data_IF_563927434619
#
_entry.id   IF_563927434619
#
_cell.length_a   1.000
_cell.length_b   1.000
_cell.length_c   1.000
_cell.angle_alpha   90.00
_cell.angle_beta   90.00
_cell.angle_gamma   90.00
#
_symmetry.space_group_name_H-M   'P 1'
#
loop_
_entity.id
_entity.type
_entity.pdbx_description
1 polymer ?
#
# COMPACT_ATOMS: atom_id res chain seq x y z
N UNK A 1 -11.20 -61.18 59.99
CA UNK A 1 -11.55 -60.36 61.40
C UNK A 1 -9.52 -59.27 60.60
N UNK A 2 -10.28 -57.83 60.56
CA UNK A 2 -8.98 -56.73 60.88
C UNK A 2 -7.99 -56.98 60.64
N UNK A 3 -6.60 -56.36 59.85
CA UNK A 3 -6.02 -55.54 60.43
C UNK A 3 -4.82 -55.17 58.70
N UNK A 4 -4.61 -53.58 58.16
CA UNK A 4 -4.26 -52.47 58.45
C UNK A 4 -2.71 -52.85 57.95
N UNK A 5 -2.52 -52.02 56.93
CA UNK A 5 -1.90 -50.83 56.34
C UNK A 5 -0.02 -50.87 56.89
N UNK A 6 0.88 -51.04 55.71
CA UNK A 6 1.55 -50.02 56.31
C UNK A 6 2.26 -49.47 54.27
N UNK A 7 2.17 -48.85 53.88
CA UNK A 7 2.71 -47.98 54.40
C UNK A 7 4.16 -47.94 53.43
N UNK A 8 4.59 -47.53 52.65
CA UNK A 8 5.99 -47.19 51.52
C UNK A 8 5.77 -46.14 50.33
N UNK A 9 6.28 -44.69 51.04
CA UNK A 9 6.68 -43.66 50.37
C UNK A 9 7.23 -44.06 49.19
N UNK A 10 6.70 -43.73 47.65
CA UNK A 10 8.23 -42.96 47.08
C UNK A 10 7.38 -42.12 46.41
N UNK A 11 8.06 -41.59 46.19
CA UNK A 11 7.73 -39.70 45.77
C UNK A 11 7.81 -39.89 44.26
N UNK A 12 7.13 -39.06 44.08
CA UNK A 12 6.58 -38.30 42.75
C UNK A 12 7.57 -37.77 42.22
N UNK A 13 8.43 -38.24 41.29
CA UNK A 13 9.19 -37.50 40.16
C UNK A 13 7.93 -36.70 39.44
N UNK A 14 8.12 -35.74 39.32
CA UNK A 14 7.09 -34.43 38.45
C UNK A 14 8.22 -34.62 37.80
N UNK A 15 8.13 -35.22 36.49
CA UNK A 15 8.23 -34.97 34.97
C UNK A 15 7.86 -33.79 34.33
N UNK A 16 8.36 -32.69 34.56
CA UNK A 16 8.48 -31.35 33.52
C UNK A 16 8.98 -32.06 32.13
N UNK A 17 7.36 -32.34 31.31
CA UNK A 17 7.39 -32.34 30.20
C UNK A 17 7.76 -30.79 29.18
N UNK A 18 8.47 -30.36 28.97
CA UNK A 18 8.54 -29.15 27.92
C UNK A 18 8.23 -29.82 26.62
N UNK A 19 6.78 -28.88 26.61
CA UNK A 19 6.46 -29.43 25.03
C UNK A 19 7.09 -28.39 24.10
N UNK A 20 8.34 -28.39 23.80
CA UNK A 20 8.38 -27.98 22.21
C UNK A 20 7.08 -27.49 20.99
N UNK A 21 6.69 -26.31 21.89
CA UNK A 21 5.88 -26.15 20.48
C UNK A 21 6.78 -25.22 19.15
N UNK A 22 7.23 -26.53 18.31
CA UNK A 22 7.50 -25.66 16.60
C UNK A 22 6.29 -24.49 16.22
N UNK A 23 7.31 -23.78 16.89
CA UNK A 23 7.07 -22.23 16.16
C UNK A 23 7.63 -22.16 15.00
N UNK A 24 7.06 -22.69 13.77
CA UNK A 24 7.11 -22.43 12.62
C UNK A 24 6.64 -20.82 11.84
N UNK A 25 7.54 -20.25 11.19
CA UNK A 25 6.97 -18.82 10.49
C UNK A 25 7.54 -17.77 11.07
N UNK A 26 8.55 -17.27 10.77
CA UNK A 26 8.62 -16.01 10.03
C UNK A 26 9.90 -15.34 9.58
N UNK A 27 10.32 -16.59 8.41
CA UNK A 27 11.37 -16.13 7.32
C UNK A 27 11.05 -16.03 6.22
N UNK A 28 9.75 -15.40 5.99
CA UNK A 28 9.28 -14.73 4.74
C UNK A 28 8.70 -13.71 4.34
N UNK A 29 9.80 -12.27 4.64
CA UNK A 29 9.56 -11.40 4.78
C UNK A 29 11.29 -10.63 4.55
N UNK A 30 11.33 -10.41 3.03
CA UNK A 30 12.13 -9.13 2.79
C UNK A 30 12.25 -9.19 1.27
N UNK A 31 12.73 -11.03 0.86
CA UNK A 31 13.37 -10.46 -0.72
C UNK A 31 12.38 -11.13 -1.75
N UNK A 32 11.33 -11.61 -1.35
CA UNK A 32 9.59 -11.92 -2.04
C UNK A 32 9.09 -10.59 -2.43
N UNK A 33 9.05 -9.70 -1.15
CA UNK A 33 8.48 -8.12 -1.76
C UNK A 33 9.30 -7.25 -2.30
N UNK A 34 10.74 -7.34 -2.83
CA UNK A 34 11.41 -6.22 -3.25
C UNK A 34 11.37 -6.66 -5.03
N UNK A 35 11.12 -7.67 -5.57
CA UNK A 35 11.16 -8.11 -7.19
C UNK A 35 9.84 -7.84 -7.53
N UNK A 36 9.89 -6.64 -8.30
CA UNK A 36 8.61 -6.32 -9.26
C UNK A 36 8.70 -7.21 -10.29
N UNK A 37 7.18 -8.06 -10.37
CA UNK A 37 6.92 -9.28 -11.34
C UNK A 37 6.93 -8.83 -12.80
N UNK A 38 7.17 -9.54 -13.78
CA UNK A 38 7.73 -9.11 -14.90
C UNK A 38 6.03 -8.52 -15.78
N UNK A 39 5.01 -9.39 -15.67
CA UNK A 39 3.84 -9.51 -16.21
C UNK A 39 3.52 -7.92 -14.97
N UNK A 40 3.93 -7.50 -14.16
CA UNK A 40 3.36 -6.30 -13.33
C UNK A 40 4.13 -4.75 -14.08
N UNK A 41 5.46 -5.54 -14.29
CA UNK A 41 6.62 -3.98 -15.14
C UNK A 41 6.15 -3.90 -16.52
N UNK A 42 5.31 -4.73 -16.94
CA UNK A 42 4.93 -5.14 -18.19
C UNK A 42 3.35 -3.50 -18.71
N UNK A 43 2.78 -3.35 -17.17
CA UNK A 43 1.45 -2.58 -17.22
C UNK A 43 1.80 -1.21 -17.46
N UNK A 44 3.50 -0.93 -16.56
CA UNK A 44 3.94 0.57 -16.32
C UNK A 44 4.16 1.63 -18.07
N UNK A 45 4.00 2.79 -18.08
CA UNK A 45 3.93 3.39 -18.91
C UNK A 45 5.09 3.36 -19.60
N UNK A 46 5.53 3.43 -21.01
CA UNK A 46 6.48 4.06 -21.65
C UNK A 46 7.31 5.22 -20.91
N UNK A 47 6.83 5.99 -20.29
CA UNK A 47 7.18 7.25 -19.29
C UNK A 47 7.74 7.30 -18.71
N UNK A 48 7.53 6.15 -17.50
CA UNK A 48 7.65 5.73 -16.40
C UNK A 48 9.02 4.47 -15.94
N UNK A 49 10.56 5.12 -16.33
CA UNK A 49 11.69 4.91 -16.04
C UNK A 49 11.76 4.44 -14.58
N UNK A 50 12.31 2.90 -14.38
CA UNK A 50 12.84 2.78 -13.34
C UNK A 50 13.79 3.55 -12.31
N UNK A 51 13.63 3.92 -11.07
CA UNK A 51 13.95 5.25 -10.35
C UNK A 51 15.63 4.20 -9.94
N UNK A 52 16.46 5.09 -9.97
CA UNK A 52 17.81 4.92 -9.21
C UNK A 52 17.25 4.18 -7.97
N UNK A 53 18.20 2.84 -7.64
CA UNK A 53 18.09 1.92 -6.43
C UNK A 53 19.07 3.15 -5.45
N UNK A 54 19.72 3.92 -5.94
CA UNK A 54 20.46 4.51 -4.54
C UNK A 54 19.87 5.26 -3.68
N UNK A 55 18.54 5.50 -4.39
CA UNK A 55 17.82 6.48 -4.05
C UNK A 55 16.89 6.05 -2.52
N UNK A 56 16.88 4.40 -2.82
CA UNK A 56 15.85 3.88 -1.71
C UNK A 56 14.57 3.87 -1.96
N UNK A 57 14.39 4.34 -3.47
CA UNK A 57 12.79 4.07 -2.95
C UNK A 57 12.65 2.88 -4.44
N UNK A 58 11.75 2.10 -3.75
CA UNK A 58 11.66 0.58 -4.20
C UNK A 58 9.81 0.65 -4.60
N UNK A 59 9.08 -0.39 -5.08
CA UNK A 59 8.03 -0.89 -5.69
C UNK A 59 7.30 -1.18 -4.16
N UNK A 60 5.97 -0.70 -4.13
CA UNK A 60 5.33 -1.44 -2.40
C UNK A 60 4.14 -2.52 -3.10
N UNK A 61 4.26 -3.73 -2.05
CA UNK A 61 3.47 -4.78 -2.50
C UNK A 61 2.16 -4.27 -1.20
N UNK A 62 0.87 -4.67 -1.73
CA UNK A 62 0.01 -4.49 -0.59
C UNK A 62 -1.33 -5.57 -0.76
N UNK A 63 -1.07 -6.81 0.12
CA UNK A 63 -2.25 -8.04 -0.43
C UNK A 63 -3.52 -7.33 0.12
N UNK A 64 -4.63 -7.10 -0.84
CA UNK A 64 -5.71 -7.32 -0.83
C UNK A 64 -6.31 -8.46 -0.22
N UNK A 65 -7.10 -8.12 0.65
CA UNK A 65 -7.87 -9.34 1.45
C UNK A 65 -9.52 -9.37 1.67
N UNK A 66 -10.09 -8.48 0.47
CA UNK A 66 -11.55 -8.22 0.09
C UNK A 66 -11.97 -9.48 -0.77
N UNK A 67 -13.25 -9.69 -1.31
CA UNK A 67 -13.58 -10.86 -2.32
C UNK A 67 -13.10 -11.03 -3.66
N UNK A 68 -12.25 -9.91 -4.10
CA UNK A 68 -11.68 -9.83 -5.09
C UNK A 68 -10.32 -10.33 -4.89
N UNK A 69 -9.38 -10.22 -4.08
CA UNK A 69 -8.30 -10.89 -3.16
C UNK A 69 -7.16 -10.33 -4.31
N UNK A 70 -6.04 -10.69 -4.38
CA UNK A 70 -4.83 -10.25 -5.15
C UNK A 70 -3.90 -8.88 -4.54
N UNK A 71 -3.17 -8.39 -5.53
CA UNK A 71 -1.96 -7.61 -5.21
C UNK A 71 -2.53 -5.86 -5.74
N UNK A 72 -2.03 -4.80 -4.65
CA UNK A 72 -2.02 -3.63 -5.45
C UNK A 72 -0.49 -3.27 -5.41
N UNK A 73 0.16 -3.25 -6.21
CA UNK A 73 1.50 -2.86 -6.36
C UNK A 73 1.44 -1.26 -6.73
N UNK A 74 2.23 -0.43 -5.69
CA UNK A 74 2.36 0.98 -6.60
C UNK A 74 4.42 0.94 -6.92
N UNK A 75 4.02 1.51 -7.72
CA UNK A 75 5.52 1.50 -8.71
C UNK A 75 6.04 2.75 -8.52
N UNK A 76 7.28 3.23 -7.84
CA UNK A 76 8.07 4.20 -8.23
C UNK A 76 8.27 4.57 -9.79
N UNK A 77 7.95 5.61 -10.29
CA UNK A 77 8.64 5.96 -11.75
C UNK A 77 9.05 7.17 -11.89
N UNK A 78 9.36 8.22 -11.32
CA UNK A 78 9.84 9.38 -10.94
C UNK A 78 10.27 9.87 -9.92
N UNK A 79 11.77 10.81 -9.21
CA UNK A 79 11.87 11.13 -8.31
C UNK A 79 12.50 12.56 -8.20
N UNK A 80 11.93 13.19 -8.14
CA UNK A 80 11.74 14.93 -8.17
C UNK A 80 12.28 15.38 -6.93
N UNK A 81 12.47 16.81 -6.95
CA UNK A 81 12.97 17.18 -5.46
C UNK A 81 12.56 17.43 -4.54
N UNK A 82 10.92 16.99 -4.74
CA UNK A 82 9.89 17.52 -3.62
C UNK A 82 9.06 16.59 -3.84
N UNK A 83 9.01 15.29 -4.73
CA UNK A 83 7.62 14.47 -5.15
C UNK A 83 8.32 13.38 -5.32
N UNK A 84 7.73 12.42 -5.65
CA UNK A 84 7.93 10.87 -6.55
C UNK A 84 6.68 10.58 -6.91
N UNK A 85 6.88 10.05 -8.18
CA UNK A 85 5.42 9.77 -9.18
C UNK A 85 5.78 8.10 -8.89
N UNK A 86 4.35 7.94 -8.68
CA UNK A 86 4.49 6.05 -8.60
C UNK A 86 2.79 6.03 -9.84
N UNK A 87 2.92 4.35 -10.26
CA UNK A 87 2.21 4.54 -11.59
C UNK A 87 1.37 3.20 -10.07
N UNK A 88 0.09 2.89 -10.20
CA UNK A 88 -0.40 1.69 -9.31
C UNK A 88 -0.89 0.52 -10.49
N UNK A 89 -0.69 -0.34 -9.82
CA UNK A 89 -1.65 -1.84 -10.67
C UNK A 89 -1.78 -2.82 -9.92
N UNK A 90 -3.00 -3.03 -10.39
CA UNK A 90 -3.81 -4.24 -9.64
C UNK A 90 -3.86 -5.74 -10.44
N UNK A 91 -3.20 -6.70 -9.69
CA UNK A 91 -2.53 -7.99 -9.80
C UNK A 91 -3.95 -8.63 -9.19
N UNK A 92 -4.81 -9.56 -10.10
CA UNK A 92 -5.84 -10.21 -9.10
C UNK A 92 -4.94 -11.57 -9.31
N UNK A 93 -5.21 -12.23 -8.30
CA UNK A 93 -5.19 -13.45 -7.89
C UNK A 93 -5.19 -14.65 -9.80
N UNK A 94 -6.46 -14.60 -10.08
CA UNK A 94 -6.97 -14.91 -10.88
C UNK A 94 -7.22 -14.54 -12.53
N UNK A 95 -6.20 -13.62 -12.82
CA UNK A 95 -5.99 -12.77 -13.97
C UNK A 95 -5.07 -12.04 -14.42
N UNK A 96 -4.64 -11.24 -15.33
CA UNK A 96 -3.62 -9.95 -15.75
C UNK A 96 -3.44 -8.98 -14.79
N UNK A 97 -2.58 -8.65 -14.63
CA UNK A 97 -2.06 -6.96 -13.87
C UNK A 97 -2.71 -6.29 -14.83
N UNK A 98 -3.36 -5.33 -14.28
CA UNK A 98 -3.95 -3.77 -15.13
C UNK A 98 -3.13 -2.73 -14.27
N UNK A 99 -2.83 -2.03 -15.12
CA UNK A 99 -2.70 -0.46 -14.87
C UNK A 99 -4.16 0.50 -13.81
N UNK A 100 -3.93 1.22 -12.75
CA UNK A 100 -4.93 1.79 -12.32
C UNK A 100 -4.74 3.38 -12.88
N UNK A 101 -6.26 3.78 -13.03
CA UNK A 101 -5.77 5.54 -13.50
C UNK A 101 -7.11 6.13 -12.48
N UNK A 102 -6.61 7.48 -12.15
CA UNK A 102 -6.80 8.22 -11.07
C UNK A 102 -7.24 9.74 -11.96
N UNK A 103 -8.41 9.75 -11.08
CA UNK A 103 -9.47 11.56 -11.66
C UNK A 103 -8.58 12.44 -11.19
N UNK A 104 -7.91 13.35 -11.91
CA UNK A 104 -7.33 14.68 -12.13
C UNK A 104 -7.99 16.15 -12.14
N UNK A 105 -7.81 17.00 -11.52
CA UNK A 105 -8.61 18.47 -11.51
C UNK A 105 -7.97 19.27 -12.41
N UNK A 106 -7.70 19.94 -13.47
CA UNK A 106 -7.35 20.67 -13.88
C UNK A 106 -7.52 21.64 -15.03
N UNK A 107 -7.12 22.90 -15.29
CA UNK A 107 -7.77 23.77 -15.92
C UNK A 107 -9.51 23.79 -15.64
N UNK A 108 -10.08 24.08 -14.81
CA UNK A 108 -11.23 23.70 -14.26
C UNK A 108 -12.03 22.46 -14.78
N UNK A 109 -11.28 21.79 -15.18
CA UNK A 109 -12.55 19.97 -15.86
C UNK A 109 -11.66 19.10 -15.31
N UNK A 110 -12.23 17.92 -15.38
CA UNK A 110 -11.82 16.59 -15.18
C UNK A 110 -11.24 15.81 -15.98
N UNK A 111 -10.05 15.10 -15.98
CA UNK A 111 -9.54 14.45 -16.65
C UNK A 111 -8.50 13.12 -16.35
N UNK A 112 -8.39 12.31 -16.89
CA UNK A 112 -7.58 10.66 -16.19
C UNK A 112 -5.76 11.46 -16.12
N UNK A 113 -5.38 10.52 -14.86
CA UNK A 113 -4.01 10.52 -15.00
C UNK A 113 -3.60 8.94 -14.06
N UNK A 114 -2.34 8.66 -14.86
CA UNK A 114 -1.30 7.43 -14.26
C UNK A 114 -0.96 7.75 -13.40
N UNK A 115 -0.66 8.80 -12.57
CA UNK A 115 0.31 9.29 -11.90
C UNK A 115 -0.73 9.43 -10.30
N UNK A 116 0.26 9.02 -9.04
CA UNK A 116 0.19 9.11 -8.16
C UNK A 116 1.29 10.06 -7.77
N UNK A 117 1.36 10.88 -6.48
CA UNK A 117 2.73 11.38 -5.85
C UNK A 117 2.75 10.99 -4.35
N UNK A 118 3.91 10.48 -4.20
CA UNK A 118 3.94 10.15 -2.66
C UNK A 118 2.38 9.32 -2.19
N UNK A 119 2.12 8.35 -2.97
CA UNK A 119 0.66 7.98 -2.60
C UNK A 119 1.19 6.59 -1.04
N UNK A 120 0.31 6.89 -0.18
CA UNK A 120 -0.35 6.32 0.79
C UNK A 120 -0.99 5.19 0.93
N UNK A 121 -1.25 4.24 0.44
CA UNK A 121 -2.39 2.61 1.13
C UNK A 121 -2.20 2.12 2.52
N UNK A 122 -3.18 2.24 3.19
CA UNK A 122 -3.83 1.60 4.05
C UNK A 122 -4.62 0.01 3.80
N UNK A 123 -4.45 -1.10 3.90
CA UNK A 123 -5.07 -1.91 3.47
C UNK A 123 -5.49 -2.85 4.67
N UNK A 124 -6.14 -2.04 5.54
CA UNK A 124 -6.92 -2.41 6.65
C UNK A 124 -7.73 -1.86 6.06
N UNK A 125 -7.79 -0.40 6.00
CA UNK A 125 -9.20 0.39 5.27
C UNK A 125 -9.69 0.80 4.15
N UNK A 126 -8.50 0.17 3.29
CA UNK A 126 -8.68 0.27 1.65
C UNK A 126 -8.57 1.73 1.38
N UNK A 127 -7.84 3.07 2.79
CA UNK A 127 -7.94 4.17 1.53
C UNK A 127 -6.60 4.78 1.24
N UNK A 128 -6.33 5.01 -0.28
CA UNK A 128 -5.31 5.27 -0.90
C UNK A 128 -5.36 6.78 -1.10
N UNK A 129 -3.93 7.66 -0.26
CA UNK A 129 -4.24 9.25 -0.46
C UNK A 129 -2.38 9.20 -0.91
N UNK A 130 -3.26 10.29 -2.11
CA UNK A 130 -1.54 10.92 -2.18
C UNK A 130 -2.27 12.57 -2.66
N UNK A 131 -0.49 13.18 -2.74
CA UNK A 131 -0.66 14.76 -3.00
C UNK A 131 0.16 15.05 -3.47
N UNK A 132 0.12 15.77 -4.43
CA UNK A 132 0.95 16.21 -5.94
C UNK A 132 1.43 17.93 -5.67
N UNK A 133 2.40 18.25 -6.15
CA UNK A 133 2.68 19.63 -6.32
C UNK A 133 2.83 20.00 -7.76
N UNK A 134 2.31 21.10 -8.48
CA UNK A 134 2.47 21.55 -10.02
C UNK A 134 3.66 22.46 -10.37
N UNK A 135 4.11 23.19 -9.21
CA UNK A 135 5.11 23.83 -8.77
C UNK A 135 6.24 23.76 -7.80
N UNK A 136 7.54 23.22 -7.51
CA UNK A 136 8.06 23.22 -6.63
C UNK A 136 8.18 23.23 -4.92
N UNK A 137 8.23 24.49 -4.97
CA UNK A 137 7.90 25.16 -3.58
C UNK A 137 7.19 25.70 -3.26
N UNK A 138 5.78 25.86 -4.61
CA UNK A 138 4.67 26.65 -4.83
C UNK A 138 3.63 26.16 -4.35
N UNK A 139 2.50 26.88 -3.77
CA UNK A 139 1.05 26.62 -2.93
C UNK A 139 -0.02 25.76 -4.29
N UNK A 140 0.63 25.52 -5.11
CA UNK A 140 -0.60 25.11 -6.31
C UNK A 140 -0.11 23.56 -6.34
N UNK A 141 -1.35 22.41 -6.49
CA UNK A 141 -1.33 21.10 -6.72
C UNK A 141 -2.62 20.55 -6.13
N UNK A 142 -2.70 19.44 -5.38
CA UNK A 142 -3.51 19.16 -5.05
C UNK A 142 -3.37 17.88 -4.35
N UNK A 143 -4.44 17.62 -3.44
CA UNK A 143 -4.43 16.20 -2.48
C UNK A 143 -5.78 15.62 -2.90
N UNK A 144 -6.05 14.25 -2.68
CA UNK A 144 -6.78 13.22 -3.36
C UNK A 144 -6.99 12.06 -2.28
N UNK A 145 -7.99 11.89 -1.79
CA UNK A 145 -8.49 10.62 -1.08
C UNK A 145 -9.23 9.34 -1.72
N UNK A 146 -9.16 8.14 -1.74
CA UNK A 146 -9.60 7.09 -2.78
C UNK A 146 -9.92 6.46 -1.44
N UNK A 147 -11.15 5.77 -1.89
CA UNK A 147 -11.73 4.18 -1.18
C UNK A 147 -11.42 2.97 -2.00
N UNK A 148 -10.67 2.20 -1.91
CA UNK A 148 -10.92 0.86 -2.52
C UNK A 148 -12.40 0.07 -3.19
N UNK A 149 -12.59 -0.16 -3.57
CA UNK A 149 -13.78 -0.91 -4.06
C UNK A 149 -13.55 -1.15 -5.57
N UNK A 150 -14.26 -2.88 -4.93
CA UNK A 150 -14.19 -3.81 -6.49
C UNK A 150 -13.03 -3.61 -7.35
N UNK A 151 -11.78 -3.39 -6.91
CA UNK A 151 -10.42 -3.93 -7.73
C UNK A 151 -9.90 -2.53 -8.06
N UNK A 152 -10.72 -1.50 -7.46
CA UNK A 152 -10.19 -0.04 -8.22
C UNK A 152 -10.46 0.87 -6.98
N UNK A 153 -10.21 2.29 -7.31
CA UNK A 153 -9.60 3.22 -6.47
C UNK A 153 -11.07 4.39 -6.92
N UNK A 154 -12.45 4.12 -5.95
CA UNK A 154 -13.23 5.54 -6.19
C UNK A 154 -12.61 6.99 -5.02
N UNK A 155 -12.87 7.69 -5.93
CA UNK A 155 -12.59 9.13 -5.32
C UNK A 155 -13.46 9.06 -4.30
N UNK A 156 -13.12 9.58 -3.21
CA UNK A 156 -13.81 10.37 -1.96
C UNK A 156 -13.60 12.03 -1.65
N UNK A 157 -12.36 12.36 -1.88
CA UNK A 157 -12.28 13.94 -2.34
C UNK A 157 -11.24 14.13 -2.65
N UNK A 158 -11.55 15.05 -3.14
CA UNK A 158 -10.36 15.89 -3.82
C UNK A 158 -10.36 17.36 -3.59
N UNK A 159 -9.05 17.97 -3.22
CA UNK A 159 -8.79 19.55 -2.81
C UNK A 159 -7.44 19.77 -3.95
N UNK A 160 -7.79 20.60 -4.27
CA UNK A 160 -6.75 21.76 -5.13
C UNK A 160 -6.87 22.81 -5.36
N UNK A 161 -5.46 23.81 -5.77
CA UNK A 161 -5.32 24.98 -5.95
C UNK A 161 -4.42 25.38 -7.55
N UNK A 162 -4.81 25.87 -7.87
CA UNK A 162 -4.07 26.26 -9.31
C UNK A 162 -3.21 27.91 -8.91
N UNK A 163 -3.58 28.62 -8.07
CA UNK A 163 -2.87 29.34 -7.33
C UNK A 163 -1.58 28.87 -6.91
N UNK A 164 -0.07 28.78 -7.68
CA UNK A 164 0.89 28.69 -7.17
C UNK A 164 1.76 30.13 -6.29
N UNK A 165 1.40 31.29 -6.44
CA UNK A 165 1.65 32.35 -5.57
C UNK A 165 1.28 31.84 -3.89
N UNK A 166 0.35 31.07 -3.65
CA UNK A 166 -0.11 30.98 -2.46
C UNK A 166 0.83 30.36 -1.40
N UNK A 167 1.02 30.50 0.10
CA UNK A 167 1.47 29.23 0.83
C UNK A 167 0.91 28.24 0.42
N UNK A 168 2.16 26.73 1.03
CA UNK A 168 1.17 25.54 0.97
C UNK A 168 0.21 25.18 1.96
N UNK A 169 -0.91 26.17 2.11
CA UNK A 169 -1.86 25.56 3.19
C UNK A 169 -2.89 24.61 2.58
N UNK A 170 -3.81 24.23 3.52
CA UNK A 170 -4.65 23.00 2.89
C UNK A 170 -5.33 23.72 1.79
N UNK A 171 -5.76 22.64 0.62
CA UNK A 171 -6.20 23.25 -0.60
C UNK A 171 -8.10 23.06 -0.44
N UNK A 172 -8.61 23.77 -1.46
CA UNK A 172 -10.28 24.14 -1.50
C UNK A 172 -10.61 22.83 -1.71
N UNK A 173 -11.75 22.74 -1.36
CA UNK A 173 -12.59 20.64 -2.04
C UNK A 173 -12.91 21.69 -2.94
N UNK A 174 -12.92 20.37 -4.10
CA UNK A 174 -13.41 20.64 -5.35
C UNK A 174 -14.27 19.65 -5.40
N UNK A 175 -13.69 18.53 -4.72
CA UNK A 175 -15.00 17.51 -4.88
C UNK A 175 -14.83 17.01 -3.54
N UNK A 176 -16.13 16.07 -3.10
CA UNK A 176 -16.11 15.37 -1.92
C UNK A 176 -17.60 14.45 -1.63
N UNK A 177 -17.41 12.95 -2.06
CA UNK A 177 -18.15 12.51 -2.17
C UNK A 177 -19.58 12.41 -0.97
N UNK A 178 -20.73 11.90 -1.39
CA UNK A 178 -21.93 12.21 -0.58
C UNK A 178 -21.96 10.76 0.45
#
# INVERSE_FOLDING_TARGET
MMLRSLGWLTAAAMGLSIGFAAYANTEQTADEQSTLPEAVAAQMSGTCAPIDESLGIAPQRYAIDDDMGGDLWLVPCNAGAYQTSYEAIYQPDDAEPRKLLFALWRDKSWTGTESLFNPEFDPETGVLTDQYKDRGAGGCGGARTWQWENGNFRLTEYRASESCDDDAGEFPVVFEAE
#
